data_IF_342915407841
#
_entry.id   IF_342915407841
#
_cell.length_a   1.000
_cell.length_b   1.000
_cell.length_c   1.000
_cell.angle_alpha   90.00
_cell.angle_beta   90.00
_cell.angle_gamma   90.00
#
_symmetry.space_group_name_H-M   'P 1'
#
loop_
_entity.id
_entity.type
_entity.pdbx_description
1 polymer ?
#
# COMPACT_ATOMS: atom_id res chain seq x y z
N UNK A 1 -17.78 16.58 26.25
CA UNK A 1 -17.68 16.90 24.98
C UNK A 1 -17.86 18.30 25.19
N UNK A 2 -17.56 19.03 24.59
CA UNK A 2 -17.88 20.68 24.64
C UNK A 2 -19.18 20.70 23.79
N UNK A 3 -20.12 21.33 24.57
CA UNK A 3 -21.25 21.71 24.39
C UNK A 3 -21.73 22.06 23.55
N UNK A 4 -22.15 22.12 21.89
CA UNK A 4 -22.04 22.55 20.67
C UNK A 4 -21.67 23.80 20.69
N UNK A 5 -20.72 24.15 20.00
CA UNK A 5 -20.36 25.59 19.65
C UNK A 5 -20.89 26.17 18.28
N UNK A 6 -22.23 25.59 18.42
CA UNK A 6 -23.23 26.21 17.43
C UNK A 6 -23.93 27.17 17.35
N UNK A 7 -24.06 28.30 16.63
CA UNK A 7 -25.22 29.07 16.34
C UNK A 7 -26.34 28.24 15.39
N UNK A 8 -27.48 27.85 16.02
CA UNK A 8 -28.50 27.68 15.38
C UNK A 8 -29.45 28.71 14.93
N UNK A 9 -30.08 28.92 13.61
CA UNK A 9 -31.04 29.69 13.23
C UNK A 9 -32.38 29.38 14.18
N UNK A 10 -33.32 30.82 14.81
CA UNK A 10 -33.94 30.49 15.09
C UNK A 10 -35.16 29.28 14.71
N UNK A 11 -35.51 28.93 13.31
CA UNK A 11 -36.13 27.76 13.23
C UNK A 11 -35.97 26.71 12.48
N UNK A 12 -34.45 26.37 12.69
CA UNK A 12 -33.94 25.62 12.09
C UNK A 12 -34.92 24.39 11.63
N UNK A 13 -35.69 23.87 12.71
CA UNK A 13 -36.16 22.52 12.74
C UNK A 13 -37.64 22.54 11.75
N UNK A 14 -38.42 24.00 11.42
CA UNK A 14 -39.30 24.11 11.01
C UNK A 14 -38.73 24.53 8.94
N UNK A 15 -37.93 24.94 9.27
CA UNK A 15 -37.53 25.82 7.65
C UNK A 15 -36.08 26.40 7.82
N UNK A 16 -36.29 27.72 7.05
CA UNK A 16 -35.14 28.58 6.73
C UNK A 16 -34.85 29.67 8.35
N UNK A 17 -34.66 30.42 8.22
CA UNK A 17 -34.66 31.59 9.57
C UNK A 17 -35.64 31.58 10.08
N UNK A 18 -36.33 32.39 9.03
CA UNK A 18 -37.36 32.56 9.36
C UNK A 18 -38.70 32.20 9.16
N UNK A 19 -38.17 30.60 8.98
CA UNK A 19 -39.37 29.59 9.38
C UNK A 19 -39.86 28.87 8.08
N UNK A 20 -41.18 29.33 8.51
CA UNK A 20 -42.45 28.89 7.51
C UNK A 20 -43.43 30.13 7.57
N UNK A 21 -44.33 29.58 6.08
CA UNK A 21 -45.65 30.75 6.49
C UNK A 21 -46.45 31.01 7.80
N UNK A 22 -46.32 29.84 8.36
CA UNK A 22 -47.81 29.66 9.34
C UNK A 22 -46.68 29.43 11.00
N UNK A 23 -45.35 29.90 10.56
CA UNK A 23 -44.58 29.66 11.94
C UNK A 23 -43.33 30.32 11.94
N UNK A 24 -42.81 31.42 12.82
CA UNK A 24 -43.84 31.74 13.76
C UNK A 24 -45.07 33.06 13.35
N UNK A 25 -45.82 32.35 14.21
CA UNK A 25 -47.36 33.05 13.53
C UNK A 25 -47.39 34.48 13.20
N UNK A 26 -47.53 35.20 11.88
CA UNK A 26 -47.44 36.32 11.47
C UNK A 26 -47.78 37.54 12.36
N UNK A 27 -47.66 38.10 12.51
CA UNK A 27 -48.04 39.54 13.51
C UNK A 27 -47.52 39.10 15.10
N UNK A 28 -47.39 38.00 15.80
CA UNK A 28 -46.51 37.63 17.04
C UNK A 28 -45.26 37.75 17.27
N UNK A 29 -44.98 38.34 18.45
CA UNK A 29 -43.34 38.80 19.04
C UNK A 29 -42.49 38.03 18.48
N UNK A 30 -42.85 36.70 18.75
CA UNK A 30 -41.61 35.80 18.04
C UNK A 30 -41.37 35.82 16.55
N UNK A 31 -42.42 36.12 15.54
CA UNK A 31 -42.11 36.79 14.21
C UNK A 31 -41.48 37.80 13.94
N UNK A 32 -41.26 38.53 15.06
CA UNK A 32 -40.68 40.03 14.83
C UNK A 32 -39.26 39.72 14.86
N UNK A 33 -38.84 39.31 16.28
CA UNK A 33 -37.68 39.41 16.98
C UNK A 33 -37.03 37.84 15.99
N UNK A 34 -37.90 36.90 15.58
CA UNK A 34 -37.28 36.09 14.41
C UNK A 34 -36.52 36.57 13.26
N UNK A 35 -37.43 37.77 12.27
CA UNK A 35 -37.07 38.35 11.22
C UNK A 35 -36.04 39.54 11.48
N UNK A 36 -36.26 39.96 12.58
CA UNK A 36 -34.83 41.11 12.96
C UNK A 36 -33.32 40.37 12.89
N UNK A 37 -33.22 39.28 13.22
CA UNK A 37 -31.82 38.09 13.95
C UNK A 37 -31.79 38.13 12.15
N UNK A 38 -32.86 37.67 11.51
CA UNK A 38 -32.78 36.76 9.61
C UNK A 38 -31.95 37.81 9.23
N UNK A 39 -32.54 39.85 9.62
CA UNK A 39 -32.42 40.91 8.78
C UNK A 39 -31.00 40.87 8.89
N UNK A 40 -30.55 40.75 10.56
CA UNK A 40 -29.40 41.11 10.46
C UNK A 40 -27.71 40.12 10.20
N UNK A 41 -28.17 39.36 9.37
CA UNK A 41 -27.17 38.75 8.78
C UNK A 41 -26.42 39.60 7.61
N UNK A 42 -25.82 39.75 6.95
CA UNK A 42 -24.38 38.61 8.10
C UNK A 42 -23.97 39.68 9.11
N UNK A 43 -24.29 38.41 10.39
CA UNK A 43 -23.56 39.06 11.55
C UNK A 43 -21.69 38.67 11.73
N UNK A 44 -20.92 39.42 11.96
CA UNK A 44 -19.24 39.28 12.74
C UNK A 44 -19.39 39.13 14.00
N UNK A 45 -18.60 37.99 14.47
CA UNK A 45 -18.08 37.79 15.87
C UNK A 45 -16.66 38.06 15.76
N UNK A 46 -15.69 39.07 16.54
CA UNK A 46 -14.34 39.07 16.73
C UNK A 46 -14.18 38.79 18.30
N UNK A 47 -13.09 38.18 17.88
CA UNK A 47 -12.49 37.62 18.77
C UNK A 47 -10.73 38.01 18.91
N UNK A 48 -10.54 38.99 19.98
CA UNK A 48 -9.16 39.48 19.83
C UNK A 48 -7.92 38.32 20.68
N UNK A 49 -8.52 37.42 21.15
CA UNK A 49 -7.58 36.40 21.50
C UNK A 49 -8.20 35.47 22.32
N UNK A 50 -7.58 34.20 21.76
CA UNK A 50 -7.94 32.87 22.90
C UNK A 50 -6.57 31.98 23.74
N UNK A 51 -6.86 31.96 24.88
CA UNK A 51 -5.71 31.21 26.21
C UNK A 51 -6.70 30.27 26.13
N UNK A 52 -5.68 29.16 26.09
CA UNK A 52 -5.70 27.78 26.54
C UNK A 52 -4.47 27.70 27.89
N UNK A 53 -4.80 27.35 28.71
CA UNK A 53 -4.29 26.73 30.09
C UNK A 53 -3.88 25.28 29.73
N UNK A 54 -2.62 24.66 30.03
CA UNK A 54 -2.68 23.22 30.08
C UNK A 54 -1.17 23.20 31.57
N UNK A 55 -1.35 21.97 32.16
CA UNK A 55 -0.84 21.65 32.98
C UNK A 55 0.88 21.83 32.35
N UNK A 56 1.89 22.40 32.87
CA UNK A 56 3.09 22.45 32.51
C UNK A 56 4.04 21.03 32.75
N UNK A 57 3.75 20.31 33.44
CA UNK A 57 4.19 19.20 33.82
C UNK A 57 3.88 17.95 33.14
N UNK A 58 3.03 17.82 32.09
CA UNK A 58 2.36 16.64 31.84
C UNK A 58 2.35 16.71 30.43
N UNK A 59 2.07 17.70 29.75
CA UNK A 59 1.84 18.23 28.65
C UNK A 59 2.76 17.62 27.17
N UNK A 60 1.96 17.13 26.63
CA UNK A 60 2.51 17.38 25.10
C UNK A 60 1.59 18.06 24.31
N UNK A 61 2.46 19.30 23.83
CA UNK A 61 1.98 20.16 22.73
C UNK A 61 2.36 19.55 21.29
N UNK A 62 1.00 19.45 20.60
CA UNK A 62 1.53 19.00 19.07
C UNK A 62 -0.18 19.10 18.30
N UNK A 63 -0.06 18.95 17.10
CA UNK A 63 -1.30 18.59 16.22
C UNK A 63 -2.06 16.64 16.81
N UNK A 64 -1.15 15.84 17.01
CA UNK A 64 -1.57 14.79 17.18
C UNK A 64 -0.42 13.87 18.17
N UNK A 65 -0.03 14.54 19.69
CA UNK A 65 0.70 13.86 20.12
C UNK A 65 0.31 12.13 21.02
N UNK A 66 1.76 11.08 20.93
CA UNK A 66 1.06 10.09 20.86
C UNK A 66 0.40 9.58 22.45
N UNK A 67 0.49 10.60 23.28
CA UNK A 67 -0.58 10.38 24.83
C UNK A 67 -1.99 10.68 24.68
N UNK A 68 -2.33 11.97 23.27
CA UNK A 68 -3.78 12.20 23.10
C UNK A 68 -3.83 12.24 21.85
N UNK A 69 -3.82 10.87 21.20
CA UNK A 69 -3.81 11.03 19.80
C UNK A 69 -5.18 11.39 18.98
N UNK A 70 -5.14 12.71 18.45
CA UNK A 70 -6.35 13.33 17.98
C UNK A 70 -6.74 12.98 16.37
N UNK A 71 -5.77 11.81 15.94
CA UNK A 71 -6.52 11.50 14.85
C UNK A 71 -7.30 10.18 15.04
N UNK A 72 -7.07 9.71 15.60
CA UNK A 72 -7.95 8.17 16.57
C UNK A 72 -8.50 8.55 17.23
N UNK A 73 -8.41 9.62 18.13
CA UNK A 73 -10.04 10.16 18.85
C UNK A 73 -11.08 10.55 17.71
N UNK A 74 -11.15 11.58 16.54
CA UNK A 74 -11.21 12.03 15.32
C UNK A 74 -11.69 10.44 14.62
N UNK A 75 -10.83 9.75 14.44
CA UNK A 75 -11.71 8.42 13.92
C UNK A 75 -12.67 7.41 14.71
N UNK A 76 -12.40 7.53 16.03
CA UNK A 76 -13.63 6.77 16.61
C UNK A 76 -14.98 7.22 17.08
N UNK A 77 -14.51 8.81 16.99
CA UNK A 77 -15.82 10.08 17.00
C UNK A 77 -16.45 10.32 15.89
N UNK A 78 -16.21 9.17 14.61
CA UNK A 78 -16.77 10.13 13.30
C UNK A 78 -17.81 10.74 13.38
N UNK A 79 -18.60 10.39 13.63
CA UNK A 79 -19.82 10.78 13.36
C UNK A 79 -20.48 11.98 14.17
N UNK A 80 -19.60 12.76 15.33
CA UNK A 80 -19.01 13.72 15.41
C UNK A 80 -18.86 14.82 14.16
N UNK A 81 -18.13 14.55 13.59
CA UNK A 81 -17.28 15.39 12.51
C UNK A 81 -17.82 15.30 11.05
N UNK A 82 -18.78 14.46 11.12
CA UNK A 82 -19.45 14.21 9.69
C UNK A 82 -21.30 14.16 10.00
N UNK A 83 -21.36 14.76 8.18
CA UNK A 83 -22.91 14.59 8.33
C UNK A 83 -23.04 14.28 7.18
N UNK A 84 -24.38 14.14 6.43
CA UNK A 84 -24.89 13.81 5.11
C UNK A 84 -24.44 14.85 3.78
N UNK A 85 -24.16 15.97 4.26
CA UNK A 85 -23.56 16.92 3.46
C UNK A 85 -21.84 17.18 3.75
N UNK A 86 -21.40 16.88 4.87
CA UNK A 86 -19.96 17.01 5.00
C UNK A 86 -19.91 15.66 5.24
N UNK A 87 -18.94 14.82 4.28
CA UNK A 87 -18.78 13.36 4.67
C UNK A 87 -17.14 13.26 4.72
N UNK A 88 -16.79 12.54 5.62
CA UNK A 88 -15.29 11.87 5.65
C UNK A 88 -14.88 11.39 4.64
N UNK A 89 -14.09 12.44 3.81
CA UNK A 89 -13.29 11.68 2.69
C UNK A 89 -11.99 11.70 2.10
N UNK A 90 -10.84 11.10 2.12
CA UNK A 90 -9.71 11.42 2.15
C UNK A 90 -9.24 11.86 0.68
N UNK A 91 -9.06 13.36 0.67
CA UNK A 91 -8.87 14.48 0.00
C UNK A 91 -7.42 14.52 -0.25
N UNK A 92 -7.29 14.09 -2.26
CA UNK A 92 -5.80 14.57 -2.67
C UNK A 92 -5.89 15.86 -3.29
N UNK A 93 -5.20 16.50 -1.93
CA UNK A 93 -5.09 17.84 -2.62
C UNK A 93 -5.97 19.15 -2.45
N UNK A 94 -6.12 20.20 -3.07
CA UNK A 94 -7.27 21.18 -2.62
C UNK A 94 -6.68 21.87 -1.67
N UNK A 95 -5.34 22.01 -0.77
CA UNK A 95 -5.12 23.32 -0.74
C UNK A 95 -4.66 24.72 -1.45
N UNK A 96 -5.09 25.62 -0.92
CA UNK A 96 -4.55 26.74 -1.44
C UNK A 96 -3.35 27.08 -2.08
N UNK A 97 -2.62 27.25 -2.98
CA UNK A 97 -1.69 27.42 -3.38
C UNK A 97 -0.88 28.95 -4.24
N UNK A 98 0.32 28.80 -4.21
CA UNK A 98 0.81 30.66 -5.07
C UNK A 98 0.91 29.66 -6.48
N UNK A 99 2.36 28.95 -5.84
CA UNK A 99 3.29 28.31 -7.22
C UNK A 99 2.69 26.45 -6.79
N UNK A 100 3.85 25.84 -7.77
CA UNK A 100 3.67 24.11 -7.69
C UNK A 100 4.82 23.94 -6.69
N UNK A 101 5.35 24.98 -5.97
CA UNK A 101 6.38 24.43 -4.69
C UNK A 101 5.58 24.19 -3.39
N UNK A 102 4.22 24.72 -3.18
CA UNK A 102 3.30 24.39 -2.17
C UNK A 102 2.73 23.48 -2.29
N UNK A 103 2.77 22.71 -3.43
CA UNK A 103 1.92 21.61 -3.59
C UNK A 103 2.85 20.08 -3.98
N UNK A 104 4.70 20.15 -3.32
CA UNK A 104 5.49 19.20 -3.45
C UNK A 104 6.11 19.39 -2.14
N UNK A 105 6.91 17.89 -2.52
CA UNK A 105 7.47 17.10 -1.34
C UNK A 105 9.36 18.58 -1.42
N UNK A 106 10.24 18.50 -0.39
CA UNK A 106 11.38 19.26 -0.80
C UNK A 106 12.46 18.07 -1.57
N UNK A 107 11.97 16.87 -1.67
CA UNK A 107 12.67 15.84 -2.04
C UNK A 107 12.27 15.16 -3.81
N UNK A 108 10.58 15.89 -4.00
CA UNK A 108 10.07 15.48 -5.25
C UNK A 108 8.81 16.22 -5.73
N UNK A 109 8.66 16.43 -6.75
CA UNK A 109 7.56 16.48 -7.06
C UNK A 109 6.43 15.78 -7.14
N UNK A 110 5.54 16.12 -6.35
CA UNK A 110 4.25 15.41 -5.54
C UNK A 110 3.14 15.83 -5.95
N UNK A 111 3.00 16.80 -6.83
CA UNK A 111 1.61 17.42 -6.94
C UNK A 111 1.99 18.88 -7.76
N UNK A 112 0.65 19.52 -8.23
CA UNK A 112 1.14 21.02 -9.03
C UNK A 112 0.27 21.69 -8.76
N UNK A 113 0.43 23.60 -8.79
CA UNK A 113 -1.16 24.43 -8.41
C UNK A 113 -1.31 24.41 -9.90
N UNK A 114 -2.72 24.52 -9.49
CA UNK A 114 -3.81 24.45 -10.65
C UNK A 114 -5.02 24.94 -10.40
N UNK A 115 -5.39 26.50 -10.95
CA UNK A 115 -6.03 27.37 -10.45
C UNK A 115 -6.58 27.98 -9.13
N UNK A 116 -4.93 28.13 -8.29
CA UNK A 116 -4.81 28.29 -7.12
C UNK A 116 -5.17 27.26 -6.19
N UNK A 117 -5.10 25.58 -6.49
CA UNK A 117 -5.43 24.52 -5.53
C UNK A 117 -4.39 23.10 -6.00
N UNK A 118 -3.82 22.86 -4.72
CA UNK A 118 -2.96 21.85 -5.41
C UNK A 118 -3.79 20.57 -5.64
N UNK A 119 -3.17 20.27 -6.83
CA UNK A 119 -3.39 18.59 -7.67
C UNK A 119 -2.18 17.66 -7.26
N UNK A 120 -2.91 16.85 -6.95
CA UNK A 120 -1.49 15.56 -6.33
C UNK A 120 -1.88 14.88 -7.81
N UNK A 121 -0.52 14.37 -7.55
CA UNK A 121 0.20 13.00 -8.65
C UNK A 121 -0.37 11.74 -7.95
N UNK A 122 -0.76 10.72 -8.89
CA UNK A 122 -0.77 9.49 -8.59
C UNK A 122 -1.15 9.14 -6.84
N UNK A 123 0.37 8.64 -6.84
CA UNK A 123 0.08 8.09 -5.08
C UNK A 123 0.49 8.51 -3.77
N UNK A 124 0.44 10.40 -4.11
CA UNK A 124 0.09 11.36 -3.24
C UNK A 124 -0.92 11.99 -2.57
N UNK A 125 -1.00 11.81 -1.06
CA UNK A 125 -2.39 12.59 -0.93
C UNK A 125 -2.29 13.36 -0.13
N UNK A 126 -3.65 13.78 0.74
CA UNK A 126 -3.35 15.18 1.41
C UNK A 126 -3.34 16.64 1.24
N UNK A 127 -3.88 17.29 1.96
CA UNK A 127 -4.28 18.81 1.03
C UNK A 127 -2.91 19.59 -0.04
N UNK A 128 -2.04 19.36 0.37
CA UNK A 128 -0.60 19.97 -0.32
C UNK A 128 0.15 18.54 -0.85
N UNK A 129 -0.25 17.56 -1.10
CA UNK A 129 0.07 16.41 -1.82
C UNK A 129 1.78 16.18 -0.95
N UNK A 130 1.69 16.28 0.28
CA UNK A 130 3.04 15.64 0.87
C UNK A 130 2.85 14.71 1.43
N UNK A 131 2.00 13.74 1.74
CA UNK A 131 1.78 12.44 1.83
C UNK A 131 1.87 11.56 0.88
N UNK A 132 2.38 9.96 1.63
CA UNK A 132 2.16 9.40 0.36
C UNK A 132 0.73 8.27 0.76
N UNK A 133 0.19 7.74 -0.04
CA UNK A 133 -0.83 7.33 0.34
C UNK A 133 -0.53 5.74 0.77
N UNK A 134 -0.39 5.38 1.77
CA UNK A 134 0.53 3.96 2.35
C UNK A 134 -1.14 3.22 2.54
N UNK A 135 -2.51 3.62 2.08
CA UNK A 135 -3.56 2.25 2.66
C UNK A 135 -3.56 1.72 1.23
N UNK A 136 -3.04 2.59 -0.01
CA UNK A 136 -4.01 1.59 -1.57
C UNK A 136 -2.52 0.77 -1.84
N UNK A 137 -0.70 0.79 -1.25
CA UNK A 137 0.13 0.39 -1.73
C UNK A 137 0.08 -1.23 -0.72
N UNK A 138 0.23 -2.18 -1.21
CA UNK A 138 1.00 -3.33 -0.79
C UNK A 138 2.11 -3.34 -1.69
N UNK A 139 3.13 -3.39 -0.47
CA UNK A 139 4.86 -3.31 -0.91
C UNK A 139 4.99 -4.33 -1.78
N UNK A 140 5.54 -4.77 -2.45
CA UNK A 140 5.81 -5.93 -3.59
C UNK A 140 5.72 -5.89 -4.94
N UNK A 141 6.48 -6.77 -5.67
CA UNK A 141 5.95 -6.86 -7.18
C UNK A 141 5.11 -7.47 -6.81
N UNK A 142 4.06 -6.94 -8.27
CA UNK A 142 2.63 -7.82 -8.04
C UNK A 142 2.69 -10.04 -8.26
N UNK A 143 1.32 -9.69 -7.34
CA UNK A 143 1.69 -11.60 -7.39
C UNK A 143 1.53 -12.03 -8.44
N UNK A 144 1.64 -12.10 -9.12
CA UNK A 144 1.76 -12.64 -10.63
C UNK A 144 2.97 -12.41 -10.99
N UNK A 145 4.10 -11.41 -10.55
CA UNK A 145 5.15 -11.63 -11.31
C UNK A 145 5.88 -12.38 -10.12
N UNK A 146 5.66 -12.15 -8.86
CA UNK A 146 6.14 -12.84 -7.56
C UNK A 146 6.00 -14.80 -8.32
N UNK A 147 4.78 -14.98 -9.00
CA UNK A 147 4.31 -16.36 -8.96
C UNK A 147 4.86 -17.12 -10.17
N UNK A 148 5.34 -15.87 -11.65
CA UNK A 148 5.91 -16.00 -12.60
C UNK A 148 7.55 -16.72 -12.39
N UNK A 149 7.95 -16.07 -11.71
CA UNK A 149 9.53 -15.92 -11.47
C UNK A 149 9.78 -17.60 -10.59
N UNK A 150 8.84 -17.67 -9.60
CA UNK A 150 8.90 -18.81 -8.95
C UNK A 150 8.68 -19.96 -9.46
N UNK A 151 7.94 -19.73 -10.62
CA UNK A 151 7.52 -21.06 -12.01
C UNK A 151 8.37 -21.20 -12.58
N UNK A 152 9.32 -20.19 -12.99
CA UNK A 152 10.64 -19.95 -14.23
C UNK A 152 11.70 -20.76 -13.26
N UNK A 153 11.35 -20.32 -12.00
CA UNK A 153 13.08 -21.10 -11.26
C UNK A 153 12.54 -22.45 -10.90
N UNK A 154 11.83 -22.94 -10.45
CA UNK A 154 11.23 -24.51 -10.31
C UNK A 154 11.48 -25.12 -11.47
N UNK A 155 10.63 -24.66 -12.68
CA UNK A 155 10.79 -25.30 -13.97
C UNK A 155 12.08 -25.81 -14.84
N UNK A 156 13.64 -24.41 -14.64
CA UNK A 156 14.19 -24.74 -14.77
C UNK A 156 15.20 -25.33 -14.05
N UNK A 157 15.28 -25.43 -13.12
CA UNK A 157 16.03 -26.37 -11.86
C UNK A 157 15.64 -27.92 -12.52
N UNK A 158 14.04 -28.31 -11.85
CA UNK A 158 13.58 -29.59 -13.11
C UNK A 158 14.08 -30.71 -13.95
N UNK A 159 14.12 -29.61 -15.19
CA UNK A 159 14.37 -29.35 -16.17
C UNK A 159 16.53 -29.82 -16.71
N UNK A 160 16.94 -28.74 -15.81
CA UNK A 160 18.53 -29.16 -15.92
C UNK A 160 18.95 -30.47 -15.04
N UNK A 161 18.15 -31.16 -14.20
CA UNK A 161 17.90 -32.05 -13.21
C UNK A 161 17.50 -33.54 -14.19
N UNK A 162 16.90 -33.35 -15.12
CA UNK A 162 16.41 -34.54 -15.75
C UNK A 162 17.60 -34.50 -16.85
N UNK A 163 18.28 -33.13 -17.68
CA UNK A 163 19.19 -33.49 -18.82
C UNK A 163 20.05 -33.86 -18.28
N UNK A 164 20.85 -33.21 -16.63
CA UNK A 164 21.69 -34.06 -15.75
C UNK A 164 21.72 -35.61 -16.07
N UNK A 165 20.44 -36.21 -15.51
CA UNK A 165 20.02 -37.41 -15.22
C UNK A 165 20.01 -38.50 -16.44
N UNK A 166 19.52 -37.59 -17.60
CA UNK A 166 19.91 -38.29 -18.98
C UNK A 166 21.10 -38.24 -19.71
N UNK A 167 22.53 -37.48 -19.51
CA UNK A 167 23.54 -37.62 -19.59
C UNK A 167 24.08 -38.63 -18.63
N UNK A 168 24.13 -38.20 -17.45
CA UNK A 168 24.99 -39.54 -16.84
C UNK A 168 24.54 -40.43 -17.01
N UNK A 169 23.51 -41.31 -17.52
CA UNK A 169 23.10 -42.44 -17.74
C UNK A 169 23.29 -43.11 -19.14
N UNK A 170 23.52 -41.53 -20.17
CA UNK A 170 24.34 -42.09 -21.32
C UNK A 170 25.38 -42.35 -21.55
N UNK A 171 26.55 -41.51 -20.42
CA UNK A 171 27.69 -41.75 -20.39
C UNK A 171 27.94 -42.88 -19.50
N UNK A 172 27.17 -43.60 -18.12
CA UNK A 172 26.86 -45.12 -17.54
C UNK A 172 26.94 -46.15 -19.03
N UNK A 173 26.05 -45.67 -19.62
CA UNK A 173 25.66 -47.00 -20.79
C UNK A 173 27.05 -47.28 -21.83
N UNK A 174 27.64 -45.78 -22.46
CA UNK A 174 29.00 -46.29 -22.82
C UNK A 174 30.46 -47.09 -22.11
N UNK A 175 30.06 -46.66 -21.04
CA UNK A 175 31.46 -47.23 -19.97
C UNK A 175 30.78 -48.45 -19.79
N UNK A 176 29.78 -48.61 -19.72
CA UNK A 176 29.71 -50.71 -19.41
C UNK A 176 29.61 -50.90 -21.35
N UNK A 177 29.35 -50.52 -22.23
CA UNK A 177 29.65 -51.02 -23.69
C UNK A 177 31.64 -51.08 -23.60
N UNK A 178 31.90 -49.96 -23.38
CA UNK A 178 33.56 -49.88 -23.78
C UNK A 178 33.99 -51.30 -23.05
N UNK A 179 33.51 -51.60 -21.32
CA UNK A 179 34.05 -52.64 -20.65
C UNK A 179 33.72 -53.88 -20.89
N UNK A 180 32.51 -54.10 -21.50
CA UNK A 180 32.35 -55.64 -22.68
C UNK A 180 32.70 -55.45 -23.66
N UNK A 181 33.64 -54.73 -24.51
CA UNK A 181 34.39 -54.89 -25.71
C UNK A 181 35.89 -55.62 -25.06
N UNK A 182 36.09 -54.43 -23.88
CA UNK A 182 37.58 -55.10 -23.16
C UNK A 182 37.60 -56.13 -22.62
N UNK A 183 36.46 -57.24 -22.05
CA UNK A 183 36.54 -58.73 -21.70
C UNK A 183 36.52 -59.65 -23.02
N UNK A 184 35.85 -59.17 -24.07
CA UNK A 184 35.45 -59.89 -25.38
C UNK A 184 37.31 -59.85 -25.93
N UNK A 185 37.53 -58.77 -25.75
CA UNK A 185 39.33 -58.49 -26.61
C UNK A 185 40.13 -59.58 -25.58
N UNK A 186 39.82 -59.54 -24.32
CA UNK A 186 40.60 -60.67 -23.00
C UNK A 186 40.53 -62.09 -23.56
N UNK A 187 39.10 -61.87 -23.21
CA UNK A 187 38.37 -64.11 -23.51
C UNK A 187 38.82 -64.18 -25.39
N UNK A 188 39.44 -63.52 -26.30
CA UNK A 188 39.70 -63.69 -27.70
C UNK A 188 41.06 -64.06 -27.47
N UNK A 189 41.70 -63.28 -26.54
CA UNK A 189 43.31 -63.45 -26.37
C UNK A 189 43.80 -64.68 -25.56
N UNK A 190 42.70 -65.34 -24.59
CA UNK A 190 42.92 -66.24 -24.01
C UNK A 190 42.64 -67.52 -24.88
N UNK A 191 42.09 -67.41 -25.55
CA UNK A 191 41.37 -68.59 -26.49
C UNK A 191 42.29 -69.27 -28.13
N UNK A 192 43.32 -67.86 -27.80
CA UNK A 192 44.23 -68.04 -28.77
C UNK A 192 46.08 -68.69 -28.58
N UNK A 193 46.02 -68.85 -27.12
CA UNK A 193 47.61 -69.20 -26.18
C UNK A 193 46.80 -70.52 -25.83
N UNK A 194 45.92 -71.66 -26.21
CA UNK A 194 45.54 -72.80 -25.74
C UNK A 194 45.60 -73.99 -27.03
N UNK A 195 46.72 -74.02 -27.89
CA UNK A 195 47.05 -75.19 -28.61
C UNK A 195 47.95 -76.09 -28.47
N UNK A 196 47.91 -77.10 -27.92
CA UNK A 196 48.92 -77.54 -27.55
C UNK A 196 50.04 -78.68 -28.96
N UNK A 197 50.99 -78.38 -29.14
CA UNK A 197 52.02 -79.39 -29.42
C UNK A 197 52.62 -80.44 -28.73
N UNK A 198 52.05 -82.14 -29.26
CA UNK A 198 52.44 -82.94 -27.99
C UNK A 198 53.55 -83.60 -28.88
N UNK A 199 54.43 -84.11 -27.75
CA UNK A 199 55.36 -85.21 -27.79
C UNK A 199 56.54 -84.95 -28.32
N UNK A 200 57.64 -85.37 -28.32
CA UNK A 200 58.57 -86.65 -27.28
C UNK A 200 59.74 -86.25 -26.94
N UNK A 201 60.08 -86.10 -25.85
CA UNK A 201 60.77 -87.40 -25.11
C UNK A 201 62.18 -87.75 -25.74
N UNK A 202 63.30 -87.90 -24.93
CA UNK A 202 64.54 -88.76 -24.37
C UNK A 202 65.59 -87.77 -24.61
N UNK A 203 66.26 -87.64 -23.15
CA UNK A 203 66.84 -89.02 -21.89
C UNK A 203 68.29 -88.71 -22.25
N UNK A 204 69.19 -88.38 -21.30
CA UNK A 204 70.54 -88.61 -21.10
C UNK A 204 71.68 -88.08 -21.86
N UNK A 205 73.01 -87.83 -21.16
CA UNK A 205 73.33 -87.53 -19.93
C UNK A 205 74.56 -86.45 -19.89
#
# INVERSE_FOLDING_TARGET
>A
MASAWGATPPNWEIGGCRGNATHPKPGSWEHKVTNNICDSFPMFLSVDYIRVWQDTKTMSVGCDPASHPTKEFIKAHITNYTDPKNPYIIVAGGATCNSNDDCTTAARVTGSCVNRRCKCMDVWTGPRCTKYDLETVTYGPPLYAMAGVCSFAVVGSVFGLVLRLRRHKGVLVRQHEEMRREKHSESSAHLFLREPSHSDVQITR
#
